data_IF_113532408303
#
_entry.id   IF_113532408303
#
_cell.length_a   1.000
_cell.length_b   1.000
_cell.length_c   1.000
_cell.angle_alpha   90.00
_cell.angle_beta   90.00
_cell.angle_gamma   90.00
#
_symmetry.space_group_name_H-M   'P 1'
#
loop_
_entity.id
_entity.type
_entity.pdbx_description
1 polymer ?
#
# COMPACT_ATOMS: atom_id res chain seq x y z
N UNK A 1 16.54 21.60 -28.65
CA UNK A 1 17.09 21.17 -27.88
C UNK A 1 16.67 20.63 -26.82
N UNK A 2 17.00 19.43 -25.69
CA UNK A 2 16.22 18.35 -24.67
C UNK A 2 14.69 18.26 -24.72
N UNK A 3 15.22 16.14 -24.74
CA UNK A 3 13.83 15.78 -24.64
C UNK A 3 13.54 15.95 -22.66
N UNK A 4 12.13 16.17 -22.36
CA UNK A 4 11.59 15.88 -21.44
C UNK A 4 10.79 15.04 -21.36
N UNK A 5 10.74 13.56 -21.36
CA UNK A 5 10.62 12.01 -20.81
C UNK A 5 10.45 12.17 -19.71
N UNK A 6 9.19 12.90 -19.08
CA UNK A 6 8.87 12.37 -17.85
C UNK A 6 8.22 11.30 -17.46
N UNK A 7 8.76 10.43 -17.74
CA UNK A 7 8.45 8.84 -17.00
C UNK A 7 8.25 9.63 -15.88
N UNK A 8 6.75 9.86 -15.42
CA UNK A 8 6.69 10.17 -13.69
C UNK A 8 5.86 8.70 -13.43
N UNK A 9 7.17 8.41 -12.18
CA UNK A 9 7.30 7.26 -11.84
C UNK A 9 5.71 7.08 -10.74
N UNK A 10 4.27 6.99 -11.72
CA UNK A 10 3.51 6.54 -11.47
C UNK A 10 3.51 4.50 -10.60
N UNK A 11 4.40 4.56 -9.90
CA UNK A 11 5.11 3.36 -8.86
C UNK A 11 4.82 3.84 -7.72
N UNK A 12 4.69 5.16 -6.95
CA UNK A 12 4.60 5.44 -5.76
C UNK A 12 3.17 5.72 -4.97
N UNK A 13 2.37 4.89 -5.30
CA UNK A 13 0.79 4.68 -5.05
C UNK A 13 0.58 3.64 -4.23
N UNK A 14 1.92 2.70 -3.49
CA UNK A 14 1.46 1.53 -3.02
C UNK A 14 1.02 2.15 -1.52
N UNK A 15 -0.21 0.68 -1.80
CA UNK A 15 -0.95 0.85 -0.65
C UNK A 15 -0.37 -0.61 0.64
N UNK A 16 -0.18 -0.15 1.68
CA UNK A 16 0.32 -1.18 2.65
C UNK A 16 -0.01 -1.76 3.17
N UNK A 17 -0.63 -2.75 3.54
CA UNK A 17 -1.30 -3.90 4.05
C UNK A 17 -0.66 -4.88 4.66
N UNK A 18 -1.20 -4.78 6.24
CA UNK A 18 -0.54 -5.70 7.39
C UNK A 18 -1.29 -7.06 7.52
N UNK A 19 -0.48 -8.29 8.02
CA UNK A 19 -1.39 -9.13 8.23
C UNK A 19 -0.29 -9.96 9.45
N UNK A 20 -1.57 -10.55 10.08
CA UNK A 20 -1.01 -11.42 11.53
C UNK A 20 -1.06 -12.89 11.33
N UNK A 21 0.07 -13.84 11.00
CA UNK A 21 -0.29 -15.07 10.18
C UNK A 21 -0.73 -16.26 11.90
N UNK A 22 -1.94 -16.73 11.65
CA UNK A 22 -2.32 -17.35 13.12
C UNK A 22 -2.00 -19.05 13.36
N UNK A 23 -1.10 -18.98 12.13
CA UNK A 23 -0.59 -20.26 12.45
C UNK A 23 1.11 -20.17 13.06
N UNK A 24 1.87 -19.40 12.95
CA UNK A 24 3.33 -18.89 13.54
C UNK A 24 3.30 -18.00 14.57
N UNK A 25 1.97 -16.36 14.43
CA UNK A 25 1.57 -15.28 14.67
C UNK A 25 3.27 -14.54 14.51
N UNK A 26 3.35 -14.54 13.35
CA UNK A 26 4.70 -13.71 12.78
C UNK A 26 3.89 -12.70 12.08
N UNK A 27 3.94 -10.95 12.01
CA UNK A 27 3.50 -9.80 11.35
C UNK A 27 4.46 -9.58 10.78
N UNK A 28 3.58 -9.21 9.18
CA UNK A 28 4.37 -8.92 8.04
C UNK A 28 3.53 -7.76 7.53
N UNK A 29 4.00 -7.33 6.26
CA UNK A 29 3.54 -6.09 5.69
C UNK A 29 4.20 -6.96 4.04
N UNK A 30 2.93 -6.13 3.30
CA UNK A 30 2.66 -6.09 2.23
C UNK A 30 1.92 -5.10 1.53
N UNK A 31 3.09 -4.45 0.16
CA UNK A 31 2.71 -3.38 -0.72
C UNK A 31 1.71 -3.95 -1.83
N UNK A 32 0.70 -3.21 -2.23
CA UNK A 32 0.15 -3.81 -3.25
C UNK A 32 -0.55 -2.54 -4.26
N UNK A 33 -0.64 -2.13 -4.90
CA UNK A 33 -0.49 -1.42 -5.98
C UNK A 33 -2.14 -0.62 -5.91
N UNK A 34 -2.84 -0.70 -5.17
CA UNK A 34 -4.26 -0.28 -5.06
C UNK A 34 -5.37 -1.16 -3.62
N UNK A 35 -5.90 -0.28 -3.33
CA UNK A 35 -6.64 -0.27 -2.11
C UNK A 35 -8.04 -1.78 -1.99
N UNK A 36 -8.12 -1.76 -3.48
CA UNK A 36 -8.99 -3.12 -3.83
C UNK A 36 -8.83 -4.25 -3.08
N UNK A 37 -7.51 -4.59 -2.64
CA UNK A 37 -7.06 -5.81 -1.68
C UNK A 37 -7.21 -6.17 -0.52
N UNK A 38 -8.30 -5.48 0.03
CA UNK A 38 -8.82 -5.51 1.32
C UNK A 38 -9.41 -6.88 1.71
N UNK A 39 -8.54 -7.37 2.71
CA UNK A 39 -9.54 -9.11 2.75
C UNK A 39 -8.82 -9.68 2.01
N UNK A 40 -8.17 -9.55 1.28
CA UNK A 40 -7.48 -11.21 0.18
C UNK A 40 -6.46 -11.79 0.61
N UNK A 41 -6.36 -12.82 0.21
CA UNK A 41 -5.33 -14.05 0.94
C UNK A 41 -3.71 -13.71 0.67
N UNK A 42 -3.33 -13.35 2.00
CA UNK A 42 -1.85 -13.60 1.33
C UNK A 42 -1.35 -14.43 2.05
N UNK A 43 0.28 -14.43 1.41
CA UNK A 43 0.44 -15.69 2.04
C UNK A 43 2.13 -15.22 3.27
N UNK A 44 1.99 -15.93 4.23
CA UNK A 44 3.10 -15.77 5.36
C UNK A 44 4.57 -15.25 4.69
N UNK A 45 5.46 -14.92 4.86
CA UNK A 45 6.90 -14.93 4.43
C UNK A 45 7.51 -16.19 5.81
N UNK A 46 6.91 -16.39 6.83
CA UNK A 46 7.97 -17.07 7.60
C UNK A 46 7.21 -18.39 7.29
N UNK A 47 6.39 -18.32 7.91
CA UNK A 47 5.84 -20.08 7.31
C UNK A 47 5.18 -20.82 6.12
N UNK A 48 5.16 -19.71 5.26
CA UNK A 48 4.09 -19.99 3.62
C UNK A 48 2.48 -20.04 4.17
N UNK A 49 2.27 -20.18 5.44
CA UNK A 49 0.10 -20.50 5.75
C UNK A 49 -0.23 -19.07 4.88
N UNK A 50 -1.70 -19.30 4.61
CA UNK A 50 -2.39 -18.62 3.93
C UNK A 50 -2.67 -17.22 5.40
N UNK A 51 -3.05 -16.39 5.15
CA UNK A 51 -3.70 -15.29 6.05
C UNK A 51 -4.30 -14.20 5.13
N UNK A 52 -4.87 -13.49 6.47
CA UNK A 52 -5.90 -12.23 6.03
C UNK A 52 -5.27 -10.95 5.77
N UNK A 53 -4.78 -10.76 4.61
CA UNK A 53 -4.62 -8.85 4.34
C UNK A 53 -5.37 -8.08 5.13
N UNK A 54 -4.93 -7.56 5.77
CA UNK A 54 -5.68 -5.92 6.42
C UNK A 54 -5.24 -5.43 6.18
N UNK A 55 -5.84 -4.07 5.79
CA UNK A 55 -5.55 -2.56 5.40
C UNK A 55 -5.40 -2.03 6.48
N UNK A 56 -3.56 -1.51 6.93
CA UNK A 56 -3.57 -0.73 8.24
C UNK A 56 -4.18 0.70 8.28
N UNK A 57 -4.93 1.44 7.47
CA UNK A 57 -5.18 2.39 7.38
C UNK A 57 -4.12 3.84 7.09
N UNK A 58 -3.01 3.27 6.40
CA UNK A 58 -2.12 4.20 6.43
C UNK A 58 -1.97 4.59 5.15
N UNK A 59 -3.28 5.40 4.28
CA UNK A 59 -2.93 5.94 2.87
C UNK A 59 -1.23 6.88 2.95
N UNK A 60 -0.40 6.35 2.21
CA UNK A 60 0.45 7.25 2.17
C UNK A 60 0.42 8.20 0.61
N UNK A 61 -0.36 9.25 0.79
CA UNK A 61 -0.93 10.20 0.56
C UNK A 61 0.62 10.55 0.39
N UNK A 62 1.62 10.39 -0.59
CA UNK A 62 2.88 11.36 -0.52
C UNK A 62 2.27 12.84 -0.92
N UNK A 63 1.92 13.78 0.16
CA UNK A 63 1.33 15.30 -0.04
C UNK A 63 2.51 16.27 -0.51
N UNK A 64 3.33 15.53 -1.87
CA UNK A 64 3.39 16.46 -2.95
C UNK A 64 2.73 17.44 -3.70
N UNK A 65 1.65 17.87 -2.40
CA UNK A 65 1.15 19.24 -3.17
C UNK A 65 1.46 20.51 -1.93
N UNK A 66 2.20 21.68 -2.16
CA UNK A 66 1.88 22.71 -2.24
C UNK A 66 1.24 23.28 -2.45
N UNK A 67 -0.68 23.02 -2.19
CA UNK A 67 -1.79 23.14 -2.57
C UNK A 67 -3.06 22.44 -2.55
N UNK A 68 -3.87 21.93 -1.39
CA UNK A 68 -4.89 21.77 -1.20
C UNK A 68 -5.23 22.23 -0.45
N UNK A 69 -6.73 23.30 -0.68
CA UNK A 69 -7.59 23.64 -0.29
C UNK A 69 -8.32 23.30 0.17
N UNK A 70 -8.76 22.94 2.15
CA UNK A 70 -9.95 22.16 1.96
C UNK A 70 -11.45 23.60 1.91
N UNK A 71 -12.12 23.11 1.33
CA UNK A 71 -13.35 24.47 1.36
C UNK A 71 -14.75 22.90 1.65
N UNK A 72 -14.90 23.13 2.67
CA UNK A 72 -15.43 22.30 3.19
C UNK A 72 -17.28 23.35 3.17
N UNK A 73 -18.14 22.77 2.38
CA UNK A 73 -19.54 23.56 2.37
C UNK A 73 -20.86 22.67 2.57
#
# INVERSE_FOLDING_TARGET
MAANRSKSDDKDQSVLYVYRCPACGHRGEVHHEDDTHEGDAGVCSDCGALVTLEWDGGVQVAFSAPGYVQDES
#
